data_IF_206537597803
#
_entry.id   IF_206537597803
#
_cell.length_a   1.000
_cell.length_b   1.000
_cell.length_c   1.000
_cell.angle_alpha   90.00
_cell.angle_beta   90.00
_cell.angle_gamma   90.00
#
_symmetry.space_group_name_H-M   'P 1'
#
loop_
_entity.id
_entity.type
_entity.pdbx_description
1 polymer ?
#
# COMPACT_ATOMS: atom_id res chain seq x y z
N UNK A 1 0.38 18.75 -6.06
CA UNK A 1 -0.07 17.67 -6.70
C UNK A 1 -0.83 16.53 -6.20
N UNK A 2 -0.95 15.69 -7.18
CA UNK A 2 -2.29 14.74 -7.02
C UNK A 2 -1.84 13.66 -6.38
N UNK A 3 -2.70 13.36 -5.14
CA UNK A 3 -2.60 11.79 -4.65
C UNK A 3 -3.10 10.56 -5.62
N UNK A 4 -2.48 9.83 -5.65
CA UNK A 4 -2.69 8.58 -6.62
C UNK A 4 -3.44 8.03 -6.38
N UNK A 5 -4.74 7.81 -7.42
CA UNK A 5 -6.01 6.90 -6.65
C UNK A 5 -6.13 5.76 -6.54
N UNK A 6 -6.60 4.71 -5.73
CA UNK A 6 -6.51 3.66 -5.31
C UNK A 6 -6.61 2.77 -6.96
N UNK A 7 -7.39 3.03 -7.54
CA UNK A 7 -7.35 2.40 -9.10
C UNK A 7 -6.11 2.35 -9.77
N UNK A 8 -5.05 3.27 -9.54
CA UNK A 8 -3.07 3.38 -9.87
C UNK A 8 -2.63 2.07 -9.16
N UNK A 9 -3.03 1.80 -7.53
CA UNK A 9 -2.66 0.91 -6.51
C UNK A 9 -2.90 -0.49 -6.98
N UNK A 10 -4.22 -0.71 -7.88
CA UNK A 10 -4.46 -1.68 -8.17
C UNK A 10 -4.29 -2.52 -9.52
N UNK A 11 -3.12 -2.05 -10.30
CA UNK A 11 -2.55 -2.15 -11.53
C UNK A 11 -1.84 -3.23 -11.43
N UNK A 12 -1.65 -4.22 -11.87
CA UNK A 12 -0.83 -5.32 -12.32
C UNK A 12 0.68 -4.50 -12.83
N UNK A 13 1.89 -4.57 -12.10
CA UNK A 13 3.00 -4.70 -11.90
C UNK A 13 3.53 -5.25 -12.98
N UNK A 14 3.38 -6.48 -13.42
CA UNK A 14 3.68 -6.89 -14.95
C UNK A 14 3.07 -6.09 -15.66
N UNK A 15 2.23 -6.15 -16.06
CA UNK A 15 1.39 -5.26 -16.86
C UNK A 15 2.30 -4.00 -17.46
N UNK A 16 2.65 -3.41 -16.36
CA UNK A 16 3.01 -2.09 -16.27
C UNK A 16 5.08 -1.95 -17.15
N UNK A 17 5.36 -3.39 -15.96
CA UNK A 17 6.93 -3.31 -16.07
C UNK A 17 7.28 -4.72 -15.73
N UNK A 18 7.00 -5.70 -17.17
CA UNK A 18 7.97 -6.70 -16.78
C UNK A 18 8.93 -7.06 -16.18
N UNK A 19 9.33 -8.07 -15.45
CA UNK A 19 10.78 -8.18 -14.70
C UNK A 19 11.60 -8.85 -15.51
N UNK A 20 11.07 -9.73 -16.87
CA UNK A 20 12.08 -10.21 -17.42
C UNK A 20 10.95 -10.07 -19.14
N UNK A 21 12.23 -9.45 -20.28
CA UNK A 21 11.71 -9.64 -21.38
C UNK A 21 11.39 -10.88 -22.34
N UNK A 22 10.51 -11.46 -23.13
CA UNK A 22 10.07 -12.30 -23.80
C UNK A 22 11.03 -13.69 -23.40
N UNK A 23 12.10 -13.15 -23.89
CA UNK A 23 13.89 -13.59 -23.97
C UNK A 23 14.55 -14.27 -22.81
N UNK A 24 13.74 -13.49 -21.74
CA UNK A 24 14.35 -13.76 -20.23
C UNK A 24 15.77 -12.41 -20.08
N UNK A 25 15.89 -11.97 -21.03
CA UNK A 25 16.59 -10.53 -20.83
C UNK A 25 15.66 -9.78 -20.08
N UNK A 26 16.35 -8.26 -19.53
CA UNK A 26 15.92 -6.87 -19.21
C UNK A 26 15.47 -6.24 -20.34
N UNK A 27 14.15 -5.71 -19.96
CA UNK A 27 13.87 -5.00 -21.17
C UNK A 27 13.61 -3.33 -20.66
N UNK A 28 14.62 -2.37 -21.76
CA UNK A 28 14.35 -0.95 -21.14
C UNK A 28 13.46 -0.09 -20.73
N UNK A 29 13.24 0.31 -19.80
CA UNK A 29 11.75 1.20 -19.63
C UNK A 29 11.91 2.21 -20.12
N UNK A 30 10.49 2.24 -20.88
CA UNK A 30 10.64 4.05 -21.37
C UNK A 30 10.45 5.22 -19.75
N UNK A 31 10.29 6.01 -20.48
CA UNK A 31 10.19 7.40 -19.20
C UNK A 31 8.83 7.42 -18.23
N UNK A 32 7.82 7.16 -19.06
CA UNK A 32 6.75 6.69 -18.72
C UNK A 32 6.32 5.66 -17.57
N UNK A 33 6.88 4.71 -18.16
CA UNK A 33 7.04 3.43 -16.97
C UNK A 33 7.71 3.57 -15.67
N UNK A 34 8.63 4.52 -16.12
CA UNK A 34 9.76 4.72 -14.77
C UNK A 34 8.67 5.29 -14.10
N UNK A 35 8.45 6.93 -14.55
CA UNK A 35 7.40 7.67 -14.17
C UNK A 35 6.41 7.18 -12.86
N UNK A 36 5.88 5.68 -13.48
CA UNK A 36 4.44 5.02 -13.59
C UNK A 36 5.02 4.50 -12.31
N UNK A 37 6.07 3.74 -12.29
CA UNK A 37 6.81 2.90 -11.18
C UNK A 37 6.97 3.74 -9.54
N UNK A 38 7.65 5.23 -10.08
CA UNK A 38 8.05 6.14 -9.38
C UNK A 38 7.08 6.32 -8.72
N UNK A 39 5.88 6.47 -8.98
CA UNK A 39 4.32 7.06 -8.83
C UNK A 39 3.78 6.18 -7.90
N UNK A 40 3.81 5.23 -8.21
CA UNK A 40 3.30 3.82 -7.58
C UNK A 40 4.08 3.57 -6.07
N UNK A 41 5.18 3.52 -6.45
CA UNK A 41 5.92 3.20 -4.98
C UNK A 41 5.70 4.46 -3.54
N UNK A 42 5.58 5.75 -4.23
CA UNK A 42 5.38 6.54 -3.26
C UNK A 42 3.85 6.34 -2.66
N UNK A 43 2.99 6.15 -3.82
CA UNK A 43 1.56 6.00 -3.34
C UNK A 43 1.42 4.84 -2.38
N UNK A 44 2.03 4.18 -2.82
CA UNK A 44 2.09 2.75 -1.79
C UNK A 44 2.24 2.92 -0.08
N UNK A 45 3.52 3.72 -0.14
CA UNK A 45 4.24 4.19 0.99
C UNK A 45 3.15 5.30 1.78
N UNK A 46 2.64 6.18 0.78
CA UNK A 46 1.48 7.10 1.73
C UNK A 46 0.94 6.71 1.93
N UNK A 47 -0.20 5.64 1.48
CA UNK A 47 -1.43 5.50 1.77
C UNK A 47 -1.37 4.37 2.54
N UNK A 48 -0.20 3.55 2.73
CA UNK A 48 0.14 2.90 3.93
C UNK A 48 0.34 3.20 5.19
N UNK A 49 1.27 4.19 5.08
CA UNK A 49 1.39 4.89 6.35
C UNK A 49 -0.31 5.96 6.91
N UNK A 50 -0.55 6.88 6.28
CA UNK A 50 -2.13 6.91 6.54
C UNK A 50 -2.84 5.60 6.81
N UNK A 51 -2.65 4.93 6.39
CA UNK A 51 -3.98 3.84 6.74
C UNK A 51 -3.59 2.81 8.14
N UNK A 52 -2.14 2.87 8.61
CA UNK A 52 -1.39 2.53 9.86
C UNK A 52 -1.69 3.70 10.54
N UNK A 53 -1.42 5.19 10.77
CA UNK A 53 -2.06 6.23 11.57
C UNK A 53 -3.43 6.08 11.50
N UNK A 54 -4.59 5.67 10.87
CA UNK A 54 -5.92 5.31 11.65
C UNK A 54 -6.11 4.25 12.30
N UNK A 55 -5.54 3.08 12.20
CA UNK A 55 -5.14 1.75 12.88
C UNK A 55 -5.03 2.05 14.41
N UNK A 56 -3.89 3.17 14.32
CA UNK A 56 -3.71 3.79 15.85
C UNK A 56 -3.88 4.39 16.30
N UNK A 57 -5.15 5.29 15.73
CA UNK A 57 -6.33 6.02 16.66
C UNK A 57 -7.22 4.96 16.61
N UNK A 58 -7.59 4.33 15.93
CA UNK A 58 -8.62 3.08 16.80
C UNK A 58 -8.37 2.49 17.94
N UNK A 59 -6.86 2.39 17.77
CA UNK A 59 -6.30 1.37 19.02
C UNK A 59 -6.30 2.46 20.50
N UNK A 60 -6.48 3.46 20.18
CA UNK A 60 -6.65 4.68 21.02
C UNK A 60 -7.95 4.71 21.60
N UNK A 61 -8.88 4.67 20.69
CA UNK A 61 -10.09 4.54 20.91
C UNK A 61 -10.18 3.84 21.93
N UNK A 62 -10.46 2.02 21.49
CA UNK A 62 -10.57 1.16 22.00
C UNK A 62 -10.36 1.21 23.24
N UNK A 63 -8.60 2.03 23.64
CA UNK A 63 -8.12 1.80 25.11
C UNK A 63 -9.00 2.50 25.93
N UNK A 64 -9.19 3.46 25.64
CA UNK A 64 -10.20 4.90 26.43
C UNK A 64 -11.21 4.50 26.82
N UNK A 65 -12.16 3.65 25.96
CA UNK A 65 -13.81 3.04 25.42
C UNK A 65 -13.79 2.24 27.52
N UNK A 66 -12.31 1.47 27.82
CA UNK A 66 -12.28 1.15 28.67
C UNK A 66 -12.49 2.03 29.94
N UNK A 67 -12.20 2.77 30.25
CA UNK A 67 -12.45 4.03 31.10
C UNK A 67 -13.07 5.21 31.24
N UNK A 68 -13.59 5.36 30.06
CA UNK A 68 -14.86 6.76 29.69
C UNK A 68 -16.29 6.36 29.72
N UNK A 69 -16.93 7.50 29.65
CA UNK A 69 -18.26 7.30 29.44
C UNK A 69 -18.89 6.69 28.15
N UNK A 70 -18.30 6.91 27.06
CA UNK A 70 -18.86 5.50 25.81
C UNK A 70 -17.94 4.53 26.07
N UNK A 71 -18.24 3.75 26.59
CA UNK A 71 -18.19 1.91 26.92
C UNK A 71 -18.19 1.42 25.70
N UNK A 72 -17.84 0.27 24.75
CA UNK A 72 -17.66 -0.08 23.62
C UNK A 72 -18.62 -1.48 24.50
N UNK A 73 -19.70 -1.95 23.65
CA UNK A 73 -20.01 -3.04 23.52
C UNK A 73 -19.29 -4.46 22.68
N UNK A 74 -19.75 -5.88 22.89
CA UNK A 74 -18.65 -6.80 22.39
C UNK A 74 -19.02 -6.83 20.64
N UNK A 75 -19.68 -6.41 19.98
CA UNK A 75 -20.06 -5.88 18.66
C UNK A 75 -18.99 -4.92 18.09
N UNK A 76 -19.08 -4.27 18.83
CA UNK A 76 -18.42 -2.87 18.24
C UNK A 76 -16.67 -3.45 18.68
N UNK A 77 -16.24 -3.66 19.50
CA UNK A 77 -15.27 -4.38 19.78
C UNK A 77 -14.78 -5.89 18.32
N UNK A 78 -15.67 -6.33 18.02
CA UNK A 78 -15.78 -7.61 17.31
C UNK A 78 -15.61 -6.86 15.82
N UNK A 79 -16.38 -5.87 15.29
CA UNK A 79 -16.22 -4.80 14.06
C UNK A 79 -14.81 -4.18 13.98
N UNK A 80 -14.39 -3.79 15.26
CA UNK A 80 -13.10 -2.88 15.13
C UNK A 80 -12.20 -4.08 14.62
N UNK A 81 -12.42 -5.15 15.40
CA UNK A 81 -11.38 -6.26 15.44
C UNK A 81 -11.31 -6.84 13.38
N UNK A 82 -11.98 -6.95 13.16
CA UNK A 82 -12.17 -7.10 11.62
C UNK A 82 -11.65 -5.87 10.72
N UNK A 83 -12.31 -4.85 11.04
CA UNK A 83 -11.36 -3.04 10.45
C UNK A 83 -10.24 -3.58 10.33
N UNK A 84 -9.06 -3.92 11.38
CA UNK A 84 -8.04 -3.28 11.55
C UNK A 84 -7.04 -4.38 11.01
N UNK A 85 -8.07 -6.30 11.18
CA UNK A 85 -7.53 -7.00 10.37
C UNK A 85 -7.36 -6.52 8.60
N UNK A 86 -9.01 -6.10 8.08
CA UNK A 86 -8.77 -5.74 7.29
C UNK A 86 -7.76 -4.81 6.40
N UNK A 87 -7.43 -3.67 6.83
CA UNK A 87 -6.79 -2.74 6.84
C UNK A 87 -5.29 -3.28 6.97
N UNK A 88 -5.17 -3.78 7.43
CA UNK A 88 -3.69 -4.73 7.68
C UNK A 88 -3.65 -5.30 6.55
N UNK A 89 -3.82 -6.06 6.22
CA UNK A 89 -3.96 -6.54 5.16
C UNK A 89 -4.11 -6.59 3.53
N UNK A 90 -4.36 -4.63 3.42
CA UNK A 90 -4.41 -3.70 2.48
C UNK A 90 -2.70 -3.23 2.68
N UNK A 91 -2.72 -2.65 4.28
CA UNK A 91 -1.06 -2.13 4.05
C UNK A 91 -0.16 -2.99 3.79
N UNK A 92 0.04 -4.28 4.37
CA UNK A 92 0.67 -5.47 3.85
C UNK A 92 0.76 -5.24 2.30
N UNK A 93 -0.05 -5.60 1.37
CA UNK A 93 -0.02 -5.45 0.21
C UNK A 93 0.37 -4.18 -1.02
N UNK A 94 0.05 -3.00 -0.20
CA UNK A 94 0.81 -2.01 -0.52
C UNK A 94 2.28 -1.45 -0.23
N UNK A 95 2.66 -2.15 0.93
CA UNK A 95 3.73 -2.41 0.76
C UNK A 95 4.77 -3.01 0.15
N UNK A 96 4.05 -4.75 -0.58
CA UNK A 96 4.74 -5.44 -1.47
C UNK A 96 4.31 -4.89 -3.03
N UNK A 97 3.65 -3.70 -3.09
CA UNK A 97 3.52 -3.18 -4.59
C UNK A 97 4.58 -2.20 -4.64
N UNK A 98 4.78 -1.31 -3.64
CA UNK A 98 5.46 -0.44 -3.68
C UNK A 98 7.04 -0.71 -4.01
N UNK A 99 7.78 -2.03 -2.92
CA UNK A 99 8.53 -2.60 -3.07
C UNK A 99 8.73 -3.01 -4.50
N UNK A 100 7.89 -3.55 -5.11
CA UNK A 100 7.81 -4.68 -6.46
C UNK A 100 8.15 -3.40 -7.17
N UNK A 101 7.42 -2.58 -7.15
CA UNK A 101 7.67 -1.22 -8.25
C UNK A 101 9.09 -0.64 -8.24
N UNK A 102 9.82 -0.25 -6.83
CA UNK A 102 11.23 0.27 -7.05
C UNK A 102 12.02 -0.63 -7.17
N UNK A 103 11.89 -1.76 -6.84
CA UNK A 103 12.50 -3.28 -7.29
C UNK A 103 12.34 -3.49 -9.07
N UNK A 104 11.46 -3.33 -9.60
CA UNK A 104 11.62 -2.85 -11.04
C UNK A 104 12.01 -1.84 -11.92
N UNK A 105 12.52 -0.75 -10.56
CA UNK A 105 13.14 0.85 -11.16
C UNK A 105 13.99 0.70 -11.12
N UNK A 106 14.49 0.10 -10.32
CA UNK A 106 16.26 -0.78 -9.74
C UNK A 106 16.82 -1.48 -10.64
N UNK A 107 15.88 -2.51 -10.95
CA UNK A 107 16.31 -3.69 -12.13
C UNK A 107 16.54 -3.25 -13.72
N UNK A 108 16.11 -2.31 -13.68
CA UNK A 108 15.79 -1.69 -15.17
C UNK A 108 17.01 -0.18 -15.43
N UNK A 109 17.53 0.00 -14.17
CA UNK A 109 18.01 1.43 -13.92
C UNK A 109 19.71 1.23 -13.94
N UNK A 110 20.01 0.21 -14.11
CA UNK A 110 21.73 0.18 -13.82
C UNK A 110 22.11 -0.36 -15.55
N UNK A 111 22.49 1.97 -16.41
CA UNK A 111 23.18 1.95 -17.69
C UNK A 111 24.08 3.11 -17.10
#
# INVERSE_FOLDING_TARGET
>A
MSTPSFGELLKDLDTIAPVCGPDGGKLPLSSEQSEQLRRIAQASEETGDALELGIQVVGKLMAASTTSELPMDADEIQALGWFIREVSDVVHCLKNVGLGAEYRAQAHGNQ
#
